data_IF_591950034261
#
_entry.id   IF_591950034261
#
_cell.length_a   1.000
_cell.length_b   1.000
_cell.length_c   1.000
_cell.angle_alpha   90.00
_cell.angle_beta   90.00
_cell.angle_gamma   90.00
#
_symmetry.space_group_name_H-M   'P 1'
#
loop_
_entity.id
_entity.type
_entity.pdbx_description
1 polymer ?
#
# COMPACT_ATOMS: atom_id res chain seq x y z
N UNK A 1 27.62 -9.26 24.81
CA UNK A 1 27.70 -8.79 23.46
C UNK A 1 26.68 -9.41 22.74
N UNK A 2 25.87 -8.73 22.27
CA UNK A 2 23.88 -9.44 21.86
C UNK A 2 24.26 -9.52 20.31
N UNK A 3 24.64 -10.48 19.71
CA UNK A 3 24.92 -10.92 18.25
C UNK A 3 23.70 -10.46 17.98
N UNK A 4 23.87 -9.12 16.97
CA UNK A 4 22.97 -8.05 16.40
C UNK A 4 22.70 -8.93 14.91
N UNK A 5 20.88 -9.07 14.87
CA UNK A 5 20.95 -9.54 13.82
C UNK A 5 21.42 -8.88 12.71
N UNK A 6 22.22 -9.85 11.86
CA UNK A 6 23.02 -9.16 10.14
C UNK A 6 21.81 -8.60 9.57
N UNK A 7 22.47 -6.90 9.00
CA UNK A 7 21.43 -6.33 7.70
C UNK A 7 21.88 -7.28 6.77
N UNK A 8 20.42 -7.32 6.07
CA UNK A 8 20.12 -8.27 4.91
C UNK A 8 19.35 -7.03 3.45
N UNK A 9 19.78 -5.67 4.23
CA UNK A 9 18.96 -4.53 3.31
C UNK A 9 19.92 -3.05 3.67
N UNK A 10 19.95 -2.65 2.43
CA UNK A 10 20.19 -0.88 2.71
C UNK A 10 19.04 -0.42 2.81
N UNK A 11 18.88 0.15 4.10
CA UNK A 11 17.43 1.15 4.21
C UNK A 11 17.04 1.44 3.19
N UNK A 12 15.48 1.62 3.13
CA UNK A 12 15.12 3.08 1.59
C UNK A 12 14.08 3.64 2.29
N UNK A 13 13.36 4.46 2.05
CA UNK A 13 11.98 5.38 2.56
C UNK A 13 11.51 6.48 0.99
N UNK A 14 10.78 6.28 1.10
CA UNK A 14 10.01 7.53 0.03
C UNK A 14 8.82 8.00 0.75
N UNK A 15 8.56 9.47 0.76
CA UNK A 15 7.33 10.33 1.55
C UNK A 15 6.90 10.83 0.64
N UNK A 16 5.36 10.98 0.83
CA UNK A 16 4.82 11.91 -0.05
C UNK A 16 3.78 12.81 0.78
N UNK A 17 3.68 14.11 0.35
CA UNK A 17 2.98 15.63 0.78
C UNK A 17 1.87 15.65 0.01
N UNK A 18 1.59 14.80 -0.92
CA UNK A 18 0.28 14.59 -1.74
C UNK A 18 0.22 14.80 -3.01
N UNK A 19 -0.94 14.23 -3.50
CA UNK A 19 -1.35 14.21 -5.04
C UNK A 19 -2.30 15.32 -5.24
N UNK A 20 -2.33 16.00 -6.90
CA UNK A 20 -3.43 16.86 -6.98
C UNK A 20 -3.28 17.49 -8.20
N UNK A 21 -3.60 18.87 -9.00
CA UNK A 21 -3.85 19.25 -9.94
C UNK A 21 -2.69 20.26 -9.62
N UNK A 22 -1.84 20.33 -9.05
CA UNK A 22 -0.75 21.14 -9.13
C UNK A 22 0.12 21.60 -10.13
N UNK A 23 -0.21 23.42 -10.49
CA UNK A 23 -0.16 23.88 -11.67
C UNK A 23 1.52 24.78 -11.63
N UNK A 24 2.40 24.00 -11.81
CA UNK A 24 3.70 24.91 -12.02
C UNK A 24 3.61 25.99 -12.37
N UNK A 25 2.95 27.09 -13.33
CA UNK A 25 3.01 28.47 -13.78
C UNK A 25 2.32 29.01 -12.54
N UNK A 26 1.36 28.30 -11.14
CA UNK A 26 0.64 29.35 -10.57
C UNK A 26 1.25 28.58 -9.09
N UNK A 27 2.61 28.06 -8.66
CA UNK A 27 3.21 27.42 -7.53
C UNK A 27 4.07 28.18 -7.47
N UNK A 28 4.47 29.35 -6.50
CA UNK A 28 5.47 30.55 -6.16
C UNK A 28 6.48 29.79 -5.84
N UNK A 29 7.72 30.40 -6.40
CA UNK A 29 9.49 29.71 -5.77
C UNK A 29 9.49 29.70 -3.94
N UNK A 30 8.89 30.60 -3.06
CA UNK A 30 9.18 30.69 -2.27
C UNK A 30 8.38 29.49 -1.57
N UNK A 31 7.24 29.38 -1.94
CA UNK A 31 6.10 28.33 -1.74
C UNK A 31 6.69 26.75 -1.63
N UNK A 32 7.51 26.80 -3.04
CA UNK A 32 8.34 25.46 -3.61
C UNK A 32 9.16 25.29 -2.47
N UNK A 33 10.03 26.36 -2.24
CA UNK A 33 11.23 26.14 -1.65
C UNK A 33 10.48 26.16 -0.11
N UNK A 34 9.56 26.30 0.48
CA UNK A 34 9.24 25.82 2.01
C UNK A 34 8.57 24.29 1.85
N UNK A 35 7.58 23.68 0.69
CA UNK A 35 7.64 22.26 1.39
C UNK A 35 8.93 21.51 0.22
N UNK A 36 9.93 21.97 0.04
CA UNK A 36 10.74 21.20 -0.36
C UNK A 36 11.51 21.28 0.55
N UNK A 37 11.99 22.33 1.54
CA UNK A 37 12.59 22.22 2.81
C UNK A 37 11.91 21.31 3.81
N UNK A 38 10.77 21.47 3.94
CA UNK A 38 10.01 20.52 4.89
C UNK A 38 10.28 19.13 4.71
N UNK A 39 9.91 18.81 3.26
CA UNK A 39 10.61 17.43 3.07
C UNK A 39 11.85 16.58 2.97
N UNK A 40 12.68 17.62 2.77
CA UNK A 40 13.91 16.96 2.51
C UNK A 40 13.95 16.81 4.38
N UNK A 41 13.78 17.91 5.48
CA UNK A 41 14.29 17.85 6.54
C UNK A 41 13.57 16.08 7.12
N UNK A 42 12.01 16.11 6.47
CA UNK A 42 11.75 14.53 7.35
C UNK A 42 12.26 13.75 6.91
N UNK A 43 12.75 13.99 5.43
CA UNK A 43 13.78 12.32 4.71
C UNK A 43 14.62 12.18 5.42
N UNK A 44 15.48 13.44 5.53
CA UNK A 44 17.05 13.25 6.70
C UNK A 44 16.21 12.75 8.25
N UNK A 45 15.69 13.49 8.45
CA UNK A 45 15.29 13.13 9.61
C UNK A 45 14.90 10.92 10.13
N UNK A 46 13.89 11.12 9.04
CA UNK A 46 13.67 9.53 8.99
C UNK A 46 15.09 8.45 8.94
N UNK A 47 15.74 9.17 7.59
CA UNK A 47 16.61 8.42 6.96
C UNK A 47 17.87 8.09 8.45
N UNK A 48 17.74 9.03 9.28
CA UNK A 48 18.78 8.79 10.48
C UNK A 48 18.14 7.83 11.34
N UNK A 49 17.03 7.78 11.51
CA UNK A 49 16.00 6.83 12.50
C UNK A 49 16.48 5.42 12.05
N UNK A 50 16.12 5.03 10.75
CA UNK A 50 16.30 4.07 9.87
C UNK A 50 17.94 3.67 10.16
N UNK A 51 18.78 4.64 9.82
CA UNK A 51 20.08 4.24 9.86
C UNK A 51 21.13 3.96 11.33
N UNK A 52 19.80 4.02 12.54
CA UNK A 52 19.75 3.73 13.76
C UNK A 52 19.76 2.15 14.02
N UNK A 53 19.43 1.68 13.12
CA UNK A 53 18.80 0.28 13.52
C UNK A 53 16.95 0.61 13.68
N UNK A 54 16.46 1.56 13.51
CA UNK A 54 14.68 1.71 13.84
C UNK A 54 13.72 0.26 12.78
N UNK A 55 12.83 0.02 13.22
CA UNK A 55 11.81 -0.83 12.54
C UNK A 55 11.29 -0.14 10.88
N UNK A 56 11.14 -0.51 10.12
CA UNK A 56 10.13 0.01 9.50
C UNK A 56 8.81 0.59 9.51
N UNK A 57 8.03 0.51 10.96
CA UNK A 57 6.98 0.94 11.07
C UNK A 57 7.00 2.25 12.03
N UNK A 58 8.31 2.05 13.34
CA UNK A 58 8.93 2.94 13.35
C UNK A 58 9.14 4.54 12.92
N UNK A 59 9.67 3.95 11.84
CA UNK A 59 10.72 4.81 10.93
C UNK A 59 9.30 5.63 9.71
N UNK A 60 8.31 4.81 9.78
CA UNK A 60 7.41 5.34 8.87
C UNK A 60 6.26 6.24 9.33
N UNK A 61 5.98 5.60 10.59
CA UNK A 61 5.11 6.61 11.63
C UNK A 61 5.80 7.42 11.98
N UNK A 62 7.17 7.84 12.11
CA UNK A 62 8.07 9.44 12.78
C UNK A 62 7.60 10.16 11.41
N UNK A 63 7.82 9.54 10.25
CA UNK A 63 7.49 10.34 9.07
C UNK A 63 6.25 11.08 8.84
N UNK A 64 5.46 10.46 9.17
CA UNK A 64 4.35 10.60 9.19
C UNK A 64 3.70 11.57 10.34
N UNK A 65 4.00 11.03 11.40
CA UNK A 65 3.78 12.85 13.00
C UNK A 65 4.83 13.78 12.23
N UNK A 66 5.96 13.54 11.65
CA UNK A 66 6.00 15.14 11.43
C UNK A 66 5.95 15.84 10.28
N UNK A 67 5.28 15.12 9.28
CA UNK A 67 3.85 15.67 8.16
C UNK A 67 2.65 16.52 9.17
N UNK A 68 2.38 15.70 10.34
CA UNK A 68 1.20 16.01 10.91
C UNK A 68 1.59 17.18 11.51
N UNK A 69 2.62 17.20 12.25
CA UNK A 69 2.60 18.75 12.58
C UNK A 69 3.10 20.11 11.78
N UNK A 70 3.17 19.58 10.75
CA UNK A 70 3.24 20.94 9.84
C UNK A 70 2.14 21.03 8.73
N UNK A 71 1.99 22.28 9.33
CA UNK A 71 0.59 22.97 8.68
C UNK A 71 0.61 23.37 7.10
N UNK A 72 1.38 22.78 6.38
CA UNK A 72 1.62 22.72 5.20
C UNK A 72 0.98 21.84 4.21
N UNK A 73 0.96 20.72 5.02
CA UNK A 73 0.14 19.32 4.68
C UNK A 73 -1.35 19.29 5.46
N UNK A 74 -2.45 18.08 4.67
CA UNK A 74 -3.76 18.11 4.64
C UNK A 74 -3.57 16.92 5.71
N UNK A 75 -3.11 16.82 6.66
CA UNK A 75 -2.93 16.00 7.97
C UNK A 75 -2.89 16.46 9.34
N UNK A 76 -3.37 15.88 10.23
CA UNK A 76 -2.77 16.18 11.71
C UNK A 76 -3.27 18.23 11.62
N UNK A 77 -2.20 19.21 12.17
CA UNK A 77 -2.19 20.47 12.10
C UNK A 77 -2.18 20.61 10.54
N UNK A 78 -2.85 21.39 10.09
CA UNK A 78 -3.10 22.03 8.88
C UNK A 78 -4.44 21.13 7.72
N UNK A 79 -4.65 20.28 8.63
CA UNK A 79 -6.01 19.44 8.19
C UNK A 79 -7.21 20.43 7.48
N UNK A 80 -7.98 20.10 6.15
CA UNK A 80 -8.97 21.19 6.03
C UNK A 80 -10.33 20.76 6.80
N UNK A 81 -11.37 21.55 6.30
CA UNK A 81 -12.51 21.90 7.24
C UNK A 81 -13.91 20.57 6.43
N UNK A 82 -14.44 20.57 7.54
CA UNK A 82 -15.85 19.24 6.91
C UNK A 82 -16.71 20.52 6.53
N UNK A 83 -17.82 20.19 5.78
CA UNK A 83 -19.06 21.43 5.39
C UNK A 83 -19.64 22.21 6.37
N UNK A 84 -19.48 21.34 8.06
CA UNK A 84 -19.75 21.89 9.15
C UNK A 84 -18.50 22.58 9.94
N UNK A 85 -17.76 23.25 9.39
CA UNK A 85 -16.52 23.76 10.00
C UNK A 85 -15.38 23.49 10.65
N UNK A 86 -16.03 21.75 11.34
CA UNK A 86 -15.04 21.00 11.75
C UNK A 86 -13.82 20.44 11.41
N UNK A 87 -13.24 19.43 12.34
CA UNK A 87 -11.59 19.05 11.72
C UNK A 87 -11.90 17.44 11.86
N UNK A 88 -12.00 16.77 11.17
CA UNK A 88 -11.94 15.28 10.89
C UNK A 88 -10.86 14.27 10.25
N UNK A 89 -10.08 13.85 11.12
CA UNK A 89 -8.86 13.50 10.58
C UNK A 89 -9.07 11.82 10.52
N UNK A 90 -8.07 10.82 9.49
CA UNK A 90 -7.99 9.29 9.31
C UNK A 90 -6.50 8.91 9.43
N UNK A 91 -6.66 8.01 9.36
CA UNK A 91 -5.33 7.81 9.57
C UNK A 91 -4.76 5.97 9.26
N UNK A 92 -3.74 5.80 8.84
CA UNK A 92 -3.85 3.86 8.71
C UNK A 92 -2.20 3.66 8.54
N UNK A 93 -1.72 2.02 8.91
CA UNK A 93 -0.65 1.78 9.19
C UNK A 93 -0.99 0.41 8.60
N UNK A 94 0.34 -0.17 7.80
CA UNK A 94 0.18 -1.37 7.48
C UNK A 94 2.39 -2.03 6.96
N UNK A 95 1.95 -3.44 8.05
CA UNK A 95 3.38 -4.06 7.71
C UNK A 95 3.35 -5.51 7.40
N UNK A 96 4.52 -5.79 6.80
CA UNK A 96 4.35 -7.58 6.03
C UNK A 96 5.08 -8.22 7.25
N UNK A 97 5.04 -7.63 8.17
CA UNK A 97 4.99 -8.41 9.40
C UNK A 97 5.21 -7.34 10.91
N UNK A 98 4.71 -8.14 12.31
CA UNK A 98 4.67 -7.21 13.23
C UNK A 98 5.76 -7.53 13.89
N UNK A 99 6.17 -9.01 13.92
CA UNK A 99 7.39 -9.85 14.50
C UNK A 99 8.52 -8.48 14.38
N UNK A 100 9.24 -8.38 15.17
CA UNK A 100 10.63 -8.52 15.08
C UNK A 100 11.82 -8.88 14.72
N UNK A 101 13.03 -8.43 14.09
CA UNK A 101 13.71 -9.74 13.90
C UNK A 101 14.64 -10.62 15.34
N UNK A 102 14.17 -10.13 16.50
CA UNK A 102 14.91 -11.07 17.76
C UNK A 102 13.45 -11.73 18.10
N UNK A 103 12.41 -11.93 17.59
CA UNK A 103 11.55 -12.60 18.24
C UNK A 103 11.66 -14.25 18.03
N UNK A 104 11.70 -15.26 18.65
CA UNK A 104 11.79 -16.38 18.75
C UNK A 104 10.69 -17.44 17.82
N UNK A 105 9.76 -16.66 17.25
CA UNK A 105 8.98 -17.51 16.46
C UNK A 105 9.24 -16.62 15.01
N UNK A 106 9.56 -17.28 14.24
CA UNK A 106 10.11 -16.96 12.96
C UNK A 106 8.66 -16.62 11.66
N UNK A 107 7.43 -16.85 12.03
CA UNK A 107 6.21 -16.33 11.34
C UNK A 107 6.12 -14.71 10.56
N UNK A 108 6.22 -14.24 9.67
CA UNK A 108 5.80 -13.34 9.52
C UNK A 108 4.08 -12.93 9.63
N UNK A 109 4.05 -12.31 10.36
CA UNK A 109 2.25 -11.63 11.20
C UNK A 109 2.15 -10.50 9.97
N UNK A 110 1.48 -10.38 8.65
CA UNK A 110 0.99 -9.69 8.29
C UNK A 110 0.10 -8.69 9.28
N UNK A 111 0.16 -7.55 9.49
CA UNK A 111 -1.28 -6.73 10.14
C UNK A 111 -1.07 -5.27 9.05
N UNK A 112 -2.84 -5.17 9.83
CA UNK A 112 -2.76 -2.99 9.24
C UNK A 112 -3.57 -2.83 9.93
N UNK A 113 -3.67 -1.72 10.61
CA UNK A 113 -4.36 -0.77 11.26
C UNK A 113 -4.92 0.53 10.82
N UNK A 114 -6.25 0.85 11.04
CA UNK A 114 -6.28 2.35 10.64
C UNK A 114 -7.61 2.85 11.61
N UNK A 115 -7.79 4.24 11.89
CA UNK A 115 -8.38 4.94 12.69
C UNK A 115 -8.75 6.38 12.00
N UNK A 116 -10.07 6.52 12.48
CA UNK A 116 -11.05 7.54 10.98
C UNK A 116 -11.97 8.22 12.07
N UNK A 117 -12.69 9.23 11.25
CA UNK A 117 -13.60 10.51 12.38
C UNK A 117 -12.91 11.19 13.09
N UNK A 118 -11.49 10.94 13.47
CA UNK A 118 -10.70 11.30 14.85
C UNK A 118 -10.47 13.11 15.01
N UNK A 119 -10.61 13.73 15.97
CA UNK A 119 -10.90 15.10 16.64
C UNK A 119 -9.63 14.88 17.77
N UNK A 120 -8.78 16.24 17.59
CA UNK A 120 -8.24 16.50 18.79
C UNK A 120 -6.91 15.24 18.67
N UNK A 121 -6.67 14.15 18.61
CA UNK A 121 -5.61 13.35 18.78
C UNK A 121 -4.54 14.50 17.98
N UNK A 122 -3.42 14.77 18.50
CA UNK A 122 -2.43 14.89 17.96
C UNK A 122 -1.52 14.43 16.50
N UNK A 123 -1.42 13.10 17.11
CA UNK A 123 -0.55 12.41 16.34
C UNK A 123 -1.75 10.80 15.87
N UNK A 124 -2.82 11.25 14.32
CA UNK A 124 -3.27 9.91 14.17
C UNK A 124 -2.84 8.76 13.81
N UNK A 125 -1.69 9.19 13.02
CA UNK A 125 -0.97 7.81 12.74
C UNK A 125 -0.20 6.87 13.77
N UNK A 126 0.47 7.84 15.27
CA UNK A 126 0.24 7.22 16.53
C UNK A 126 -0.54 6.28 17.04
N UNK A 127 -1.46 6.74 16.83
CA UNK A 127 -3.08 6.20 17.33
C UNK A 127 -3.10 4.81 16.19
N UNK A 128 -3.25 4.95 14.93
CA UNK A 128 -3.04 3.66 14.17
C UNK A 128 -1.99 2.62 14.51
N UNK A 129 -0.85 3.01 14.61
CA UNK A 129 0.32 2.60 14.94
C UNK A 129 0.52 1.86 16.79
N UNK A 130 -0.41 2.47 17.66
CA UNK A 130 -0.85 1.29 18.92
C UNK A 130 -1.87 0.53 18.66
N UNK A 131 -3.23 0.96 17.61
CA UNK A 131 -3.86 -0.06 17.52
C UNK A 131 -3.41 -0.93 16.71
N UNK A 132 -2.53 -0.76 16.11
CA UNK A 132 -1.89 -2.13 15.46
C UNK A 132 -1.10 -3.21 15.93
N UNK A 133 -0.77 -2.31 17.34
CA UNK A 133 0.29 -3.14 18.21
C UNK A 133 -0.47 -3.76 19.66
N UNK A 134 -1.87 -2.70 20.16
CA UNK A 134 -2.11 -3.46 21.72
C UNK A 134 -3.81 -3.98 21.38
N UNK A 135 -4.09 -4.14 19.85
CA UNK A 135 -4.97 -5.03 19.30
C UNK A 135 -5.01 -6.24 19.30
N UNK A 136 -5.60 -7.54 19.08
CA UNK A 136 -5.39 -8.72 18.92
C UNK A 136 -4.57 -9.19 20.26
N UNK A 137 -3.32 -9.86 19.62
CA UNK A 137 -2.15 -10.61 20.24
C UNK A 137 -0.92 -10.04 20.50
N UNK A 138 -0.24 -9.58 21.71
CA UNK A 138 0.51 -9.55 21.36
C UNK A 138 1.82 -10.61 20.97
N UNK A 139 3.20 -9.91 21.33
CA UNK A 139 4.50 -10.59 20.37
C UNK A 139 4.77 -11.82 20.82
N UNK A 140 4.23 -12.52 22.17
CA UNK A 140 4.23 -13.89 22.81
C UNK A 140 3.05 -14.92 22.07
N UNK A 141 1.86 -13.62 21.32
CA UNK A 141 0.83 -14.51 20.95
C UNK A 141 -0.18 -14.69 21.99
N UNK A 142 -0.29 -13.92 23.14
CA UNK A 142 -1.21 -13.74 24.09
C UNK A 142 -2.22 -12.78 23.95
N UNK A 143 -3.16 -12.90 24.16
CA UNK A 143 -4.93 -12.19 24.48
C UNK A 143 -4.35 -10.70 24.55
N UNK A 144 -4.57 -9.73 24.25
CA UNK A 144 -4.25 -8.18 24.59
C UNK A 144 -5.63 -7.82 25.04
N UNK A 145 -6.19 -8.90 26.38
CA UNK A 145 -7.36 -7.80 27.08
C UNK A 145 -8.94 -7.92 26.07
N UNK A 146 -8.96 -7.92 24.86
CA UNK A 146 -9.91 -7.91 23.48
C UNK A 146 -9.92 -9.53 23.31
N UNK A 147 -9.53 -10.02 23.73
CA UNK A 147 -10.13 -12.08 23.57
C UNK A 147 -9.18 -11.93 22.27
N UNK A 148 -8.32 -11.26 22.53
CA UNK A 148 -7.48 -11.84 20.94
C UNK A 148 -7.80 -11.01 19.57
N UNK A 149 -8.91 -10.46 19.55
CA UNK A 149 -8.91 -9.92 18.03
C UNK A 149 -8.36 -8.61 18.10
N UNK A 150 -8.13 -8.71 16.22
CA UNK A 150 -7.26 -7.48 15.78
C UNK A 150 -8.51 -6.72 15.43
N UNK A 151 -8.38 -5.50 15.88
CA UNK A 151 -9.38 -4.26 15.38
C UNK A 151 -8.55 -3.35 14.49
N UNK A 152 -8.47 -3.90 13.24
CA UNK A 152 -7.92 -3.69 11.78
C UNK A 152 -8.59 -1.76 11.44
N UNK A 153 -9.38 -1.74 11.97
CA UNK A 153 -10.56 -0.09 11.98
C UNK A 153 -11.33 -0.15 12.80
N UNK A 154 -10.72 1.24 13.57
CA UNK A 154 -11.97 1.96 14.83
C UNK A 154 -12.37 3.66 14.25
N UNK A 155 -13.08 3.56 14.52
CA UNK A 155 -13.74 5.05 14.55
C UNK A 155 -14.14 5.57 15.78
N UNK A 156 -13.86 7.12 16.20
CA UNK A 156 -14.11 8.39 17.01
C UNK A 156 -15.83 8.02 17.15
N UNK A 157 -16.07 8.06 18.49
CA UNK A 157 -15.35 8.76 19.55
C UNK A 157 -14.35 7.58 20.16
N UNK A 158 -15.24 6.44 19.72
CA UNK A 158 -14.48 5.07 21.24
C UNK A 158 -12.89 4.84 21.01
N UNK A 159 -12.62 5.08 19.66
CA UNK A 159 -10.65 5.34 19.49
C UNK A 159 -10.36 6.10 20.29
N UNK A 160 -10.71 7.19 20.30
CA UNK A 160 -10.23 8.84 21.13
C UNK A 160 -9.87 8.23 22.34
N UNK A 161 -10.84 7.41 23.29
CA UNK A 161 -11.07 6.52 24.40
C UNK A 161 -10.09 6.26 24.76
N UNK A 162 -9.45 5.31 23.70
CA UNK A 162 -8.50 4.44 23.17
C UNK A 162 -7.23 5.24 23.69
N UNK A 163 -6.96 6.43 23.19
CA UNK A 163 -6.34 6.93 22.82
C UNK A 163 -5.28 7.86 24.15
N UNK A 164 -6.79 8.57 24.92
CA UNK A 164 -6.92 8.89 26.24
C UNK A 164 -6.35 8.16 27.34
N UNK A 165 -6.90 6.77 27.19
CA UNK A 165 -6.17 5.90 28.03
C UNK A 165 -5.05 5.29 27.69
N UNK A 166 -4.31 4.86 27.05
CA UNK A 166 -3.18 4.79 26.02
C UNK A 166 -2.03 6.32 26.61
N UNK A 167 -2.48 7.39 26.75
CA UNK A 167 -1.74 8.75 26.93
C UNK A 167 -0.96 8.89 25.64
N UNK A 168 -1.89 9.15 24.34
CA UNK A 168 -1.67 9.62 23.80
C UNK A 168 -1.85 11.26 23.78
N UNK A 169 -1.33 12.26 23.01
CA UNK A 169 -1.31 13.96 23.28
C UNK A 169 -2.59 14.28 22.95
N UNK A 170 -3.42 15.28 23.44
CA UNK A 170 -4.24 15.63 22.50
C UNK A 170 -3.98 17.01 22.40
N UNK A 171 -4.72 17.86 21.48
CA UNK A 171 -4.73 19.31 21.17
C UNK A 171 -6.07 19.67 20.81
N UNK A 172 -6.33 21.04 21.07
CA UNK A 172 -7.30 21.84 21.18
C UNK A 172 -7.83 22.30 19.25
N UNK A 173 -8.85 22.65 19.28
CA UNK A 173 -9.12 22.82 17.52
C UNK A 173 -8.74 23.81 17.22
N UNK A 174 -8.00 24.91 18.04
CA UNK A 174 -7.43 26.08 17.44
C UNK A 174 -5.91 25.46 17.07
N UNK A 175 -4.95 24.32 17.84
CA UNK A 175 -4.03 23.43 17.27
C UNK A 175 -4.26 23.58 15.99
N UNK A 176 -5.09 22.75 15.36
CA UNK A 176 -5.26 21.96 14.10
C UNK A 176 -5.49 23.30 13.22
N UNK A 177 -6.55 24.35 13.62
CA UNK A 177 -6.86 25.17 12.79
C UNK A 177 -5.62 25.93 11.74
N UNK A 178 -6.08 26.53 10.98
CA UNK A 178 -4.99 27.40 10.17
C UNK A 178 -5.76 28.30 9.32
N UNK A 179 -5.06 29.49 9.34
CA UNK A 179 -5.90 30.57 8.70
C UNK A 179 -5.82 29.81 7.40
N UNK A 180 -5.05 29.74 6.75
CA UNK A 180 -5.04 29.01 4.98
C UNK A 180 -6.34 28.15 4.78
N UNK A 181 -6.08 26.89 5.57
CA UNK A 181 -7.34 26.14 5.04
C UNK A 181 -8.88 27.04 5.47
N UNK A 182 -8.95 27.24 6.56
CA UNK A 182 -10.10 28.38 6.66
C UNK A 182 -10.73 29.27 5.91
N UNK A 183 -9.76 29.79 5.03
CA UNK A 183 -9.80 30.29 3.68
C UNK A 183 -10.24 29.53 2.42
N UNK A 184 -9.48 28.23 2.36
CA UNK A 184 -9.95 27.29 1.38
C UNK A 184 -11.48 27.03 1.43
N UNK A 185 -11.94 26.67 2.91
CA UNK A 185 -12.73 26.22 3.21
C UNK A 185 -14.03 27.28 2.81
N UNK A 186 -13.80 28.31 3.26
CA UNK A 186 -14.79 29.91 2.92
C UNK A 186 -15.27 29.96 1.63
N UNK A 187 -13.94 29.67 0.27
CA UNK A 187 -13.89 29.98 -0.73
C UNK A 187 -14.63 28.78 -1.51
N UNK A 188 -14.30 27.52 -0.99
CA UNK A 188 -14.85 26.45 -1.77
C UNK A 188 -16.73 25.81 -1.38
N UNK A 189 -17.02 26.54 -0.29
CA UNK A 189 -18.35 27.07 0.18
C UNK A 189 -19.35 27.92 -1.13
N UNK A 190 -18.83 28.48 -1.41
CA UNK A 190 -18.94 29.65 -2.40
C UNK A 190 -18.96 29.26 -3.91
N UNK A 191 -18.12 28.06 -4.27
CA UNK A 191 -18.14 27.67 -5.15
C UNK A 191 -16.72 28.52 -6.09
N UNK A 192 -16.01 29.36 -5.51
CA UNK A 192 -15.08 30.34 -6.13
C UNK A 192 -13.84 29.28 -6.05
N UNK A 193 -12.93 29.25 -6.98
CA UNK A 193 -11.83 28.77 -7.54
C UNK A 193 -10.41 28.96 -7.07
N UNK A 194 -9.73 28.10 -6.59
CA UNK A 194 -8.08 27.93 -5.59
C UNK A 194 -7.64 29.09 -6.63
N UNK A 195 -6.75 30.01 -6.29
CA UNK A 195 -5.63 30.96 -6.67
C UNK A 195 -4.60 29.55 -7.28
N UNK A 196 -4.02 28.92 -5.66
CA UNK A 196 -3.22 28.27 -5.77
C UNK A 196 -3.63 26.55 -5.83
N UNK A 197 -3.65 25.94 -7.20
CA UNK A 197 -4.21 24.40 -6.56
C UNK A 197 -3.14 23.73 -6.16
N UNK A 198 -3.30 23.55 -4.61
CA UNK A 198 -2.05 22.93 -3.93
C UNK A 198 -2.89 21.25 -3.62
N UNK A 199 -1.95 20.58 -3.24
CA UNK A 199 -2.21 19.16 -3.34
C UNK A 199 -3.57 18.75 -2.68
N UNK A 200 -4.61 18.01 -3.04
CA UNK A 200 -5.86 17.98 -2.03
C UNK A 200 -5.80 16.46 -1.56
N UNK A 201 -3.75 16.11 -0.71
CA UNK A 201 -3.53 15.19 -1.11
C UNK A 201 -3.15 15.12 0.57
N UNK A 202 -4.02 13.61 1.15
CA UNK A 202 -3.46 13.25 1.90
C UNK A 202 -1.65 12.90 2.17
N UNK A 203 -0.70 12.80 2.92
CA UNK A 203 0.18 12.30 2.90
C UNK A 203 0.75 10.76 3.58
N UNK A 204 2.15 10.67 2.88
CA UNK A 204 2.62 9.34 3.53
C UNK A 204 3.74 9.00 3.44
N UNK A 205 4.05 7.64 4.07
CA UNK A 205 5.46 6.96 3.67
C UNK A 205 5.49 5.73 3.88
N UNK A 206 6.62 5.36 2.86
CA UNK A 206 7.40 3.88 2.84
C UNK A 206 8.51 3.63 3.03
N UNK A 207 8.63 2.39 4.16
CA UNK A 207 10.15 2.74 4.45
C UNK A 207 10.26 0.97 4.46
N UNK A 208 11.93 0.76 4.30
CA UNK A 208 12.47 -0.53 4.21
C UNK A 208 12.89 -0.67 5.11
N UNK A 209 13.36 -1.49 6.04
CA UNK A 209 14.21 -1.79 7.24
C UNK A 209 15.37 -2.62 6.78
N UNK A 210 16.17 -2.55 7.16
CA UNK A 210 17.87 -3.23 7.18
C UNK A 210 17.60 -5.00 7.38
N UNK A 211 16.60 -5.21 7.71
CA UNK A 211 16.25 -6.75 7.77
C UNK A 211 15.18 -7.31 6.57
N UNK A 212 14.60 -5.99 5.68
CA UNK A 212 13.74 -6.48 4.61
C UNK A 212 12.81 -6.64 4.91
N UNK A 213 12.07 -5.65 5.85
CA UNK A 213 10.52 -6.20 6.37
C UNK A 213 9.73 -4.25 5.92
N UNK A 214 9.03 -4.04 5.42
CA UNK A 214 8.27 -2.87 5.09
C UNK A 214 7.32 -2.48 5.22
N UNK A 215 6.86 -1.27 5.71
CA UNK A 215 5.99 -0.89 6.67
C UNK A 215 5.80 0.61 5.44
N UNK A 216 4.08 1.19 5.66
CA UNK A 216 3.24 1.91 4.99
C UNK A 216 2.70 3.18 6.16
N UNK A 217 2.28 4.39 6.25
CA UNK A 217 2.05 5.24 6.84
C UNK A 217 1.29 5.94 6.15
N UNK A 218 0.06 6.23 6.49
CA UNK A 218 -0.60 7.08 5.96
C UNK A 218 -1.62 8.25 6.69
N UNK A 219 -2.21 9.19 6.34
CA UNK A 219 -2.69 10.45 7.57
C UNK A 219 -3.17 11.35 6.58
N UNK A 220 -4.33 11.55 6.64
CA UNK A 220 -5.08 12.78 6.12
C UNK A 220 -5.81 13.65 6.62
N UNK A 221 -6.85 14.84 6.77
CA UNK A 221 -7.99 15.37 6.90
C UNK A 221 -9.03 15.27 5.93
N UNK A 222 -8.87 14.95 4.81
CA UNK A 222 -9.99 14.49 4.00
C UNK A 222 -9.73 15.43 2.91
N UNK A 223 -10.55 15.26 2.54
CA UNK A 223 -11.61 16.21 1.22
C UNK A 223 -12.39 17.96 1.63
N UNK A 224 -11.56 19.12 1.59
CA UNK A 224 -12.00 20.39 2.22
C UNK A 224 -13.41 20.56 1.47
N UNK A 225 -14.13 20.30 2.77
CA UNK A 225 -16.08 21.10 2.56
C UNK A 225 -16.55 19.64 2.49
N UNK A 226 -15.90 18.05 2.97
CA UNK A 226 -16.31 17.26 3.36
C UNK A 226 -17.80 17.21 3.67
N UNK A 227 -18.64 16.51 3.49
CA UNK A 227 -20.07 16.14 4.72
C UNK A 227 -18.89 15.43 6.02
N UNK A 228 -19.41 16.17 7.08
CA UNK A 228 -18.88 15.09 8.61
C UNK A 228 -19.31 13.78 8.04
N UNK A 229 -18.11 12.67 9.14
CA UNK A 229 -18.37 11.53 8.18
C UNK A 229 -18.10 10.83 7.41
N UNK A 230 -17.89 11.70 6.10
CA UNK A 230 -17.04 10.82 5.33
C UNK A 230 -15.50 10.66 5.12
N UNK A 231 -15.59 9.10 5.33
CA UNK A 231 -14.25 8.20 5.25
C UNK A 231 -14.08 8.14 3.81
N UNK A 232 -12.30 8.40 3.42
CA UNK A 232 -11.79 8.32 2.34
C UNK A 232 -10.71 6.74 2.19
N UNK A 233 -9.78 6.89 1.48
CA UNK A 233 -9.42 5.58 1.15
C UNK A 233 -8.17 5.81 2.05
N UNK A 234 -7.92 6.54 2.82
CA UNK A 234 -6.65 6.57 3.44
C UNK A 234 -6.55 5.69 4.68
N UNK A 235 -7.76 5.32 5.40
CA UNK A 235 -8.16 4.67 6.28
C UNK A 235 -8.94 3.39 6.06
N UNK A 236 -8.99 3.21 4.41
CA UNK A 236 -9.62 2.11 3.94
C UNK A 236 -8.47 0.84 3.47
N UNK A 237 -8.81 -0.57 3.92
CA UNK A 237 -7.77 -1.29 3.90
C UNK A 237 -7.36 -1.49 2.01
N UNK A 238 -6.70 -1.48 1.84
CA UNK A 238 -6.13 -2.37 -0.24
C UNK A 238 -6.76 -0.96 -0.68
N UNK A 239 -7.40 0.56 -0.10
CA UNK A 239 -7.62 1.43 -1.17
C UNK A 239 -6.19 2.60 -1.08
N UNK A 240 -5.99 3.12 -0.15
CA UNK A 240 -5.02 4.39 -0.10
C UNK A 240 -3.74 3.48 0.31
N UNK A 241 -3.72 2.50 0.98
CA UNK A 241 -2.41 2.02 1.71
C UNK A 241 -2.14 0.47 1.49
N UNK A 242 -1.36 -0.15 1.67
CA UNK A 242 -1.06 -1.50 1.49
C UNK A 242 0.12 -1.87 1.22
N UNK A 243 0.47 -3.41 2.57
CA UNK A 243 2.35 -4.03 2.68
C UNK A 243 1.28 -5.53 2.47
N UNK A 244 2.63 -6.07 2.17
CA UNK A 244 2.62 -7.35 2.14
C UNK A 244 3.74 -8.26 1.61
N UNK A 245 3.98 -9.20 2.00
CA UNK A 245 4.93 -10.09 1.22
C UNK A 245 4.63 -11.72 1.07
N UNK A 246 4.70 -12.05 0.10
CA UNK A 246 4.98 -13.67 -0.16
C UNK A 246 6.25 -14.15 -0.69
N UNK A 247 6.12 -15.78 -0.74
CA UNK A 247 6.44 -16.56 -1.21
C UNK A 247 6.58 -16.96 -2.70
N UNK A 248 7.96 -16.73 -3.87
CA UNK A 248 7.85 -17.12 -5.29
C UNK A 248 8.58 -18.46 -4.96
N UNK A 249 7.81 -19.62 -5.43
CA UNK A 249 8.57 -20.82 -6.09
C UNK A 249 9.13 -20.86 -7.29
N UNK A 250 10.39 -21.06 -7.36
CA UNK A 250 11.19 -20.73 -8.67
C UNK A 250 10.19 -21.97 -9.28
N UNK A 251 9.14 -22.13 -10.53
CA UNK A 251 8.40 -22.85 -10.85
C UNK A 251 8.57 -22.77 -12.31
N UNK A 252 8.91 -23.22 -13.35
CA UNK A 252 8.76 -23.33 -14.54
C UNK A 252 7.36 -23.10 -15.17
N UNK A 253 7.10 -22.33 -15.85
CA UNK A 253 6.20 -21.49 -16.75
C UNK A 253 4.44 -22.65 -16.85
N UNK A 254 3.96 -23.08 -16.00
CA UNK A 254 3.00 -24.03 -16.71
C UNK A 254 1.65 -24.24 -15.29
N UNK A 255 2.01 -23.42 -14.45
CA UNK A 255 0.46 -23.68 -13.63
C UNK A 255 -0.32 -22.90 -13.80
N UNK A 256 -1.21 -23.18 -14.06
CA UNK A 256 -3.13 -22.54 -14.38
C UNK A 256 -2.69 -21.37 -13.00
N UNK A 257 -3.00 -20.47 -13.53
CA UNK A 257 -3.20 -18.72 -12.70
C UNK A 257 -3.87 -17.99 -13.31
N UNK A 258 -5.06 -17.15 -11.87
CA UNK A 258 -6.11 -16.46 -12.39
C UNK A 258 -5.53 -15.19 -13.61
N UNK A 259 -6.53 -15.06 -14.54
CA UNK A 259 -5.75 -14.14 -15.58
C UNK A 259 -6.80 -13.09 -15.43
N UNK A 260 -6.10 -12.00 -15.01
CA UNK A 260 -6.56 -10.25 -14.76
C UNK A 260 -7.26 -10.13 -16.73
N UNK A 261 -8.43 -10.08 -16.62
CA UNK A 261 -8.54 -9.65 -17.82
C UNK A 261 -8.91 -8.40 -18.16
N UNK A 262 -7.75 -7.60 -18.69
CA UNK A 262 -8.30 -6.07 -19.12
C UNK A 262 -8.95 -6.03 -19.69
N UNK A 263 -10.03 -5.48 -19.34
CA UNK A 263 -10.99 -5.50 -20.39
C UNK A 263 -10.94 -4.52 -22.13
N UNK A 264 -10.01 -5.10 -22.42
CA UNK A 264 -9.81 -5.10 -24.04
C UNK A 264 -10.73 -5.61 -24.64
N UNK A 265 -11.70 -5.16 -25.17
CA UNK A 265 -12.13 -6.44 -26.62
C UNK A 265 -11.90 -5.50 -27.24
N UNK A 266 -10.77 -6.03 -28.17
CA UNK A 266 -10.24 -6.53 -29.25
C UNK A 266 -11.47 -6.77 -30.13
N UNK A 267 -11.95 -6.46 -31.12
CA UNK A 267 -13.32 -6.48 -31.78
C UNK A 267 -12.62 -7.89 -33.02
N UNK A 268 -11.35 -8.09 -33.24
CA UNK A 268 -11.19 -9.30 -33.77
C UNK A 268 -11.02 -10.42 -33.08
N UNK A 269 -10.79 -10.78 -32.10
CA UNK A 269 -11.12 -12.17 -31.44
C UNK A 269 -12.39 -12.83 -31.71
N UNK A 270 -12.24 -13.17 -33.14
CA UNK A 270 -13.49 -14.06 -33.07
C UNK A 270 -12.60 -15.34 -34.05
N UNK A 271 -12.19 -15.97 -32.94
CA UNK A 271 -12.11 -17.52 -33.08
C UNK A 271 -12.22 -18.48 -32.04
N UNK A 272 -12.53 -19.77 -32.18
CA UNK A 272 -13.29 -20.79 -31.67
C UNK A 272 -14.42 -20.71 -30.45
N UNK A 273 -15.20 -20.71 -31.59
CA UNK A 273 -17.06 -21.10 -30.97
C UNK A 273 -16.80 -22.69 -31.55
N UNK A 274 -16.34 -23.37 -30.67
CA UNK A 274 -16.24 -25.31 -30.28
C UNK A 274 -16.35 -25.29 -28.98
N UNK A 275 -17.85 -25.06 -28.65
CA UNK A 275 -18.51 -25.58 -27.29
C UNK A 275 -18.82 -26.98 -27.05
N UNK A 276 -17.44 -27.74 -27.01
CA UNK A 276 -17.82 -29.35 -27.26
C UNK A 276 -19.10 -30.09 -26.53
N UNK A 277 -19.59 -30.82 -26.64
CA UNK A 277 -20.61 -31.49 -26.25
C UNK A 277 -20.50 -31.46 -24.62
N UNK A 278 -19.28 -31.86 -24.32
CA UNK A 278 -18.96 -32.27 -22.77
C UNK A 278 -18.92 -30.91 -22.10
N UNK A 279 -18.73 -29.91 -22.25
CA UNK A 279 -19.32 -28.77 -21.17
C UNK A 279 -20.54 -28.29 -20.89
N UNK A 280 -21.08 -28.22 -22.19
CA UNK A 280 -22.90 -28.36 -21.65
C UNK A 280 -23.30 -29.42 -21.01
N UNK A 281 -22.90 -30.82 -21.11
CA UNK A 281 -23.13 -31.95 -20.05
C UNK A 281 -23.23 -31.82 -18.68
N UNK A 282 -21.77 -31.05 -18.82
CA UNK A 282 -21.45 -30.91 -17.29
C UNK A 282 -21.84 -29.68 -16.88
N UNK A 283 -22.21 -28.86 -16.84
CA UNK A 283 -22.92 -27.42 -16.54
C UNK A 283 -24.60 -27.85 -16.30
N UNK A 284 -24.92 -28.78 -16.82
CA UNK A 284 -26.44 -29.62 -17.08
C UNK A 284 -26.78 -30.65 -15.61
N UNK A 285 -25.28 -31.12 -15.96
CA UNK A 285 -24.86 -32.20 -14.16
C UNK A 285 -25.18 -31.56 -13.14
N UNK A 286 -24.26 -30.37 -13.41
CA UNK A 286 -23.74 -29.46 -11.94
C UNK A 286 -25.54 -28.56 -11.67
N UNK A 287 -26.12 -28.68 -12.51
CA UNK A 287 -27.65 -28.25 -11.85
C UNK A 287 -29.17 -28.71 -11.37
N UNK A 288 -28.82 -30.15 -11.72
CA UNK A 288 -29.84 -31.18 -11.59
C UNK A 288 -29.67 -31.85 -9.85
N UNK A 289 -31.24 -32.20 -9.76
CA UNK A 289 -31.03 -32.69 -7.82
C UNK A 289 -30.55 -33.70 -7.82
N UNK A 290 -29.57 -34.74 -7.04
CA UNK A 290 -28.63 -35.85 -7.53
C UNK A 290 -29.48 -37.46 -7.57
N UNK A 291 -30.79 -37.47 -7.65
CA UNK A 291 -31.97 -38.57 -8.08
C UNK A 291 -31.99 -38.47 -9.57
N UNK A 292 -32.10 -37.22 -10.13
CA UNK A 292 -32.30 -37.04 -11.64
C UNK A 292 -30.91 -37.35 -12.43
N UNK A 293 -29.84 -37.22 -11.70
CA UNK A 293 -28.58 -36.83 -11.96
C UNK A 293 -28.35 -38.47 -12.27
N UNK A 294 -28.76 -39.14 -11.05
CA UNK A 294 -28.52 -40.92 -11.10
C UNK A 294 -29.19 -41.64 -12.01
N UNK A 295 -30.48 -41.04 -12.75
CA UNK A 295 -31.61 -41.78 -13.38
C UNK A 295 -30.86 -41.24 -15.08
N UNK A 296 -30.32 -40.50 -15.11
CA UNK A 296 -30.21 -40.37 -16.55
C UNK A 296 -28.68 -41.01 -17.11
N UNK A 297 -27.43 -41.27 -15.93
CA UNK A 297 -26.17 -41.36 -16.57
C UNK A 297 -26.31 -42.64 -15.26
N UNK A 298 -26.73 -43.58 -15.77
CA UNK A 298 -25.90 -45.07 -14.76
C UNK A 298 -25.17 -45.32 -14.98
N UNK A 299 -23.72 -45.74 -14.09
CA UNK A 299 -22.05 -45.87 -14.16
C UNK A 299 -21.98 -46.87 -15.21
N UNK A 300 -21.61 -47.22 -15.95
CA UNK A 300 -21.05 -48.00 -17.03
C UNK A 300 -19.53 -48.51 -16.22
N UNK A 301 -19.75 -49.36 -15.95
CA UNK A 301 -18.52 -50.51 -15.44
C UNK A 301 -17.11 -50.15 -16.70
N UNK A 302 -15.94 -49.55 -16.32
CA UNK A 302 -15.09 -49.58 -17.57
C UNK A 302 -13.65 -50.17 -17.09
N UNK A 303 -13.49 -51.39 -16.47
CA UNK A 303 -12.06 -51.99 -16.29
C UNK A 303 -11.09 -51.10 -17.31
N UNK A 304 -9.92 -50.81 -17.00
CA UNK A 304 -9.11 -50.16 -17.86
C UNK A 304 -7.47 -51.14 -17.22
N UNK A 305 -6.85 -51.62 -18.36
CA UNK A 305 -5.58 -52.66 -18.56
C UNK A 305 -4.66 -51.42 -16.93
N UNK A 306 -4.13 -52.81 -16.27
CA UNK A 306 -2.68 -52.14 -15.89
C UNK A 306 -2.15 -51.79 -16.74
N UNK A 307 -1.42 -50.45 -16.90
CA UNK A 307 -0.21 -50.22 -17.50
C UNK A 307 0.75 -49.25 -16.28
N UNK A 308 1.79 -49.72 -15.81
CA UNK A 308 2.65 -49.57 -14.93
C UNK A 308 3.06 -48.42 -15.14
N UNK A 309 1.97 -47.22 -15.24
CA UNK A 309 2.81 -45.92 -15.24
C UNK A 309 3.31 -45.62 -14.13
N UNK A 310 4.59 -44.96 -14.00
CA UNK A 310 5.47 -44.67 -13.09
C UNK A 310 5.06 -43.13 -12.70
N UNK A 311 4.11 -42.95 -11.56
CA UNK A 311 3.58 -41.69 -11.46
C UNK A 311 4.05 -40.39 -11.55
N UNK A 312 3.47 -39.53 -12.21
CA UNK A 312 4.20 -38.10 -12.57
C UNK A 312 4.60 -37.56 -10.95
N UNK A 313 3.86 -37.95 -10.00
CA UNK A 313 3.58 -38.02 -8.72
C UNK A 313 5.61 -38.57 -8.07
N UNK A 314 5.88 -39.66 -8.70
CA UNK A 314 6.92 -40.43 -8.34
C UNK A 314 8.13 -39.73 -8.74
N UNK A 315 8.43 -39.19 -10.40
CA UNK A 315 9.13 -38.22 -11.25
C UNK A 315 9.45 -36.94 -10.39
N UNK A 316 8.16 -36.22 -10.10
CA UNK A 316 8.25 -35.34 -8.99
C UNK A 316 9.01 -35.49 -7.37
N UNK A 317 8.91 -36.54 -6.78
CA UNK A 317 9.61 -36.79 -5.43
C UNK A 317 11.05 -37.58 -5.63
N UNK A 318 11.27 -37.89 -7.14
CA UNK A 318 12.32 -37.99 -7.28
C UNK A 318 13.55 -36.34 -7.93
N UNK A 319 12.79 -36.00 -8.33
CA UNK A 319 13.28 -34.26 -8.23
C UNK A 319 13.75 -33.66 -7.04
N UNK A 320 13.29 -34.34 -5.84
CA UNK A 320 13.83 -33.86 -4.02
C UNK A 320 15.32 -32.94 -4.18
N UNK A 321 16.47 -33.81 -4.75
CA UNK A 321 17.47 -33.49 -4.59
C UNK A 321 18.55 -31.88 -4.96
N UNK A 322 17.87 -31.26 -5.36
CA UNK A 322 18.07 -29.95 -5.82
C UNK A 322 17.48 -28.67 -4.87
N UNK A 323 18.17 -27.97 -4.27
CA UNK A 323 17.99 -26.92 -3.39
C UNK A 323 17.23 -25.65 -3.67
N UNK A 324 15.35 -25.94 -3.67
CA UNK A 324 15.10 -24.86 -4.37
C UNK A 324 14.96 -23.98 -3.65
N UNK A 325 16.02 -22.77 -4.04
CA UNK A 325 15.96 -21.15 -4.20
C UNK A 325 14.42 -20.57 -3.85
N UNK A 326 14.05 -20.35 -3.06
CA UNK A 326 12.51 -19.42 -2.81
C UNK A 326 12.98 -18.20 -3.03
N UNK A 327 12.03 -17.29 -4.05
CA UNK A 327 12.15 -15.45 -3.63
C UNK A 327 11.07 -15.41 -2.71
N UNK A 328 11.52 -14.44 -1.87
CA UNK A 328 10.58 -13.53 -1.23
C UNK A 328 10.06 -12.68 -1.65
N UNK A 329 8.92 -12.07 -2.02
CA UNK A 329 8.81 -10.70 -2.39
C UNK A 329 7.99 -9.93 -1.88
N UNK A 330 8.40 -8.66 -1.52
CA UNK A 330 7.64 -7.82 -0.44
C UNK A 330 7.78 -6.21 -0.98
N UNK A 331 5.99 -6.32 -0.81
CA UNK A 331 5.79 -4.68 -1.12
C UNK A 331 4.99 -4.09 0.04
N UNK A 332 4.91 -2.23 -0.21
CA UNK A 332 4.49 -1.61 0.65
C UNK A 332 4.34 -0.16 -0.14
N UNK A 333 2.72 0.48 -0.45
CA UNK A 333 2.36 1.38 -1.19
C UNK A 333 1.54 1.99 -0.82
N UNK A 334 1.65 3.98 -0.42
CA UNK A 334 0.98 4.46 -0.26
C UNK A 334 0.35 5.83 -1.35
N UNK A 335 -0.64 6.03 -1.15
CA UNK A 335 -1.78 6.27 -2.48
C UNK A 335 -2.07 7.87 -1.47
N UNK A 336 -2.38 9.07 -2.44
CA UNK A 336 -2.93 9.96 -2.06
C UNK A 336 -3.94 10.80 -3.74
N UNK A 337 -4.86 11.53 -3.64
CA UNK A 337 -5.73 11.87 -4.65
C UNK A 337 -7.19 11.56 -4.30
N UNK A 338 -8.04 11.70 -5.28
CA UNK A 338 -9.70 11.95 -5.48
C UNK A 338 -9.28 10.57 -4.55
N UNK A 339 -10.14 10.11 -3.41
CA UNK A 339 -10.20 9.06 -2.24
C UNK A 339 -11.19 7.95 -2.61
N UNK A 340 -12.42 8.60 -3.18
CA UNK A 340 -13.82 7.75 -3.89
C UNK A 340 -13.42 6.86 -5.48
N UNK A 341 -11.71 7.40 -6.03
CA UNK A 341 -11.60 6.67 -6.89
C UNK A 341 -10.63 5.44 -6.72
N UNK A 342 -9.85 5.83 -5.63
CA UNK A 342 -9.37 4.92 -4.67
C UNK A 342 -10.20 3.80 -3.88
N UNK A 343 -11.21 3.98 -3.41
CA UNK A 343 -11.91 3.04 -3.07
C UNK A 343 -12.69 2.33 -3.82
N UNK A 344 -13.16 2.70 -5.09
CA UNK A 344 -13.70 2.11 -6.36
C UNK A 344 -13.23 1.25 -6.83
N UNK A 345 -11.69 0.83 -6.84
CA UNK A 345 -11.02 0.53 -7.54
C UNK A 345 -9.55 -0.67 -6.90
N UNK A 346 -10.29 -0.09 -5.49
CA UNK A 346 -9.29 -0.48 -4.18
C UNK A 346 -7.72 -0.51 -4.71
N UNK A 347 -7.33 0.79 -4.81
CA UNK A 347 -6.22 0.92 -5.94
C UNK A 347 -4.37 0.52 -5.38
N UNK A 348 -4.62 0.62 -4.39
CA UNK A 348 -2.97 0.08 -3.61
C UNK A 348 -2.95 -1.37 -3.79
N UNK A 349 -4.04 -2.11 -3.37
CA UNK A 349 -4.50 -3.74 -3.19
C UNK A 349 -4.45 -3.99 -4.74
N UNK A 350 -5.20 -3.55 -5.33
CA UNK A 350 -5.10 -3.58 -7.13
C UNK A 350 -3.94 -3.74 -7.43
N UNK A 351 -2.72 -2.54 -7.35
CA UNK A 351 -1.34 -2.51 -8.09
C UNK A 351 -0.81 -3.99 -7.77
N UNK A 352 -0.37 -4.10 -6.33
CA UNK A 352 -0.18 -5.34 -5.48
C UNK A 352 -0.12 -6.96 -6.06
N UNK A 353 -1.82 -6.92 -6.58
CA UNK A 353 -2.14 -8.12 -7.21
C UNK A 353 -2.02 -8.37 -8.56
N UNK A 354 -1.74 -7.51 -8.99
CA UNK A 354 -1.28 -6.96 -10.26
C UNK A 354 0.06 -7.81 -10.50
N UNK A 355 0.89 -7.27 -9.79
CA UNK A 355 1.94 -7.44 -9.97
C UNK A 355 2.50 -8.96 -9.09
N UNK A 356 1.40 -9.44 -8.15
CA UNK A 356 1.81 -10.55 -7.30
C UNK A 356 0.63 -11.89 -8.37
N UNK A 357 -0.23 -11.44 -9.31
CA UNK A 357 -0.82 -12.39 -9.92
C UNK A 357 -0.63 -12.47 -11.32
N UNK A 358 -0.51 -11.44 -11.79
CA UNK A 358 -0.66 -11.21 -13.55
C UNK A 358 1.00 -12.42 -13.58
N UNK A 359 0.29 -12.81 -15.13
CA UNK A 359 1.63 -13.76 -16.18
C UNK A 359 2.01 -12.85 -16.30
N UNK A 360 3.50 -13.41 -17.08
CA UNK A 360 4.75 -13.33 -17.23
C UNK A 360 4.62 -11.84 -18.46
N UNK A 361 3.32 -11.35 -18.91
CA UNK A 361 2.88 -10.69 -19.98
C UNK A 361 2.75 -8.86 -19.73
N UNK A 362 2.78 -8.74 -18.03
CA UNK A 362 2.92 -7.36 -17.18
C UNK A 362 1.97 -7.66 -16.21
N UNK A 363 1.99 -6.90 -14.61
CA UNK A 363 3.37 -6.12 -14.68
C UNK A 363 4.42 -7.52 -14.35
N UNK A 364 5.40 -6.89 -14.38
CA UNK A 364 6.98 -7.54 -13.60
C UNK A 364 7.21 -7.08 -13.12
N UNK A 365 7.15 -5.81 -12.66
CA UNK A 365 7.23 -5.13 -11.49
C UNK A 365 6.61 -4.02 -11.23
N UNK A 366 6.54 -3.53 -9.58
CA UNK A 366 5.80 -2.85 -8.54
C UNK A 366 5.73 -1.91 -10.02
N UNK A 367 6.68 -1.12 -10.22
CA UNK A 367 6.83 0.56 -10.88
C UNK A 367 5.66 0.21 -12.19
N UNK A 368 5.75 -0.76 -13.01
CA UNK A 368 4.85 -0.66 -13.73
C UNK A 368 3.12 -1.43 -13.64
N UNK A 369 3.28 -1.79 -12.07
CA UNK A 369 1.95 -1.78 -11.37
C UNK A 369 1.59 -0.35 -11.18
N UNK A 370 2.53 0.10 -10.48
CA UNK A 370 1.98 1.23 -10.50
C UNK A 370 1.47 2.25 -11.25
N UNK A 371 2.26 2.05 -12.17
CA UNK A 371 2.28 3.11 -13.54
C UNK A 371 0.34 2.78 -14.30
N UNK A 372 0.24 1.42 -14.24
CA UNK A 372 -0.92 0.49 -14.08
C UNK A 372 -2.22 1.13 -13.86
N UNK A 373 -2.01 1.74 -12.63
CA UNK A 373 -3.59 1.94 -11.94
C UNK A 373 -3.26 3.53 -11.29
N UNK A 374 -1.90 4.03 -11.32
CA UNK A 374 -2.09 5.69 -10.81
C UNK A 374 -1.47 6.29 -11.58
N UNK A 375 -0.57 6.15 -12.39
CA UNK A 375 -0.20 7.02 -14.08
C UNK A 375 -1.06 7.35 -15.26
N UNK A 376 -0.87 7.88 -15.79
CA UNK A 376 -1.53 8.56 -17.12
C UNK A 376 -2.17 7.67 -17.19
N UNK A 377 -3.55 7.39 -18.32
CA UNK A 377 -4.14 6.31 -18.52
C UNK A 377 -5.09 5.33 -17.29
N UNK A 378 -4.41 5.41 -16.28
CA UNK A 378 -4.02 4.45 -14.80
C UNK A 378 -5.58 4.01 -15.01
N UNK A 379 -5.60 2.85 -13.72
CA UNK A 379 -7.31 2.55 -13.47
C UNK A 379 -8.21 3.50 -12.74
N UNK A 380 -6.76 4.04 -12.09
CA UNK A 380 -7.51 5.80 -11.28
C UNK A 380 -8.49 6.67 -12.02
N UNK A 381 -7.48 6.77 -12.96
CA UNK A 381 -8.15 7.90 -14.30
C UNK A 381 -9.34 7.27 -14.80
N UNK A 382 -9.45 5.73 -15.53
CA UNK A 382 -10.19 5.14 -15.85
C UNK A 382 -11.61 5.02 -15.11
N UNK A 383 -11.70 4.83 -13.83
CA UNK A 383 -12.58 5.05 -13.01
C UNK A 383 -13.61 6.13 -12.88
N UNK A 384 -12.61 7.38 -13.52
CA UNK A 384 -13.43 8.65 -13.44
C UNK A 384 -14.65 8.62 -14.68
N UNK A 385 -14.45 7.96 -15.95
CA UNK A 385 -14.98 7.80 -17.15
C UNK A 385 -14.87 9.29 -17.49
N UNK A 386 -16.66 9.56 -18.11
CA UNK A 386 -16.91 10.72 -18.25
C UNK A 386 -16.50 12.64 -17.43
N UNK A 387 -16.21 11.69 -16.00
CA UNK A 387 -15.60 13.18 -15.28
C UNK A 387 -14.27 13.38 -15.38
N UNK A 388 -13.66 12.88 -16.03
CA UNK A 388 -11.77 12.84 -15.44
C UNK A 388 -11.86 14.08 -16.28
N UNK A 389 -11.09 15.13 -15.64
CA UNK A 389 -10.80 16.47 -16.20
C UNK A 389 -11.53 17.34 -15.55
N UNK A 390 -13.20 17.07 -15.42
CA UNK A 390 -13.89 17.77 -14.81
C UNK A 390 -14.14 17.78 -13.28
N UNK A 391 -14.33 16.90 -12.28
CA UNK A 391 -14.62 16.78 -10.82
C UNK A 391 -13.45 16.87 -9.92
N UNK A 392 -12.16 16.38 -10.81
CA UNK A 392 -10.98 15.68 -10.06
C UNK A 392 -11.24 14.76 -9.41
N UNK A 393 -12.46 13.70 -10.10
CA UNK A 393 -12.45 12.33 -9.86
C UNK A 393 -11.20 11.42 -11.11
N UNK A 394 -10.68 10.29 -10.26
CA UNK A 394 -9.21 9.77 -10.99
C UNK A 394 -7.87 10.44 -10.68
N UNK A 395 -7.90 11.58 -10.29
CA UNK A 395 -6.88 12.54 -10.02
C UNK A 395 -5.80 11.95 -8.82
N UNK A 396 -4.57 11.41 -8.88
CA UNK A 396 -3.93 10.49 -7.89
C UNK A 396 -2.66 10.31 -8.37
N UNK A 397 -1.94 10.08 -7.11
CA UNK A 397 -0.43 9.43 -7.06
C UNK A 397 -0.19 8.16 -6.16
N UNK A 398 0.58 7.44 -6.03
CA UNK A 398 0.71 5.99 -5.48
C UNK A 398 2.56 6.24 -5.57
N UNK A 399 3.17 6.06 -3.87
CA UNK A 399 5.12 5.66 -3.81
C UNK A 399 4.37 4.58 -3.13
N UNK A 400 5.54 3.88 -3.55
CA UNK A 400 6.11 2.28 -2.76
C UNK A 400 7.69 1.77 -2.70
N UNK A 401 7.76 0.43 -2.31
CA UNK A 401 9.18 0.09 -2.08
C UNK A 401 9.00 -1.11 -2.64
N UNK A 402 9.44 -2.01 -3.14
CA UNK A 402 9.48 -3.03 -4.00
C UNK A 402 10.76 -3.96 -3.20
N UNK A 403 10.67 -4.90 -2.28
CA UNK A 403 11.87 -5.68 -1.81
C UNK A 403 12.16 -6.98 -2.22
N UNK A 404 13.32 -7.27 -2.99
CA UNK A 404 13.39 -8.74 -3.41
C UNK A 404 14.36 -9.57 -2.68
N UNK A 405 14.34 -10.54 -1.79
CA UNK A 405 15.12 -11.80 -0.87
C UNK A 405 15.37 -12.77 -1.65
N UNK A 406 16.20 -13.87 -1.88
CA UNK A 406 16.47 -15.16 -2.03
C UNK A 406 16.96 -15.43 -0.76
N UNK A 407 15.37 -16.88 -0.03
CA UNK A 407 15.69 -17.41 0.72
C UNK A 407 16.17 -19.01 0.73
N UNK A 408 17.09 -19.26 1.28
CA UNK A 408 17.21 -20.83 1.22
C UNK A 408 16.26 -21.85 1.18
N UNK A 409 16.31 -22.88 1.07
CA UNK A 409 15.32 -24.34 1.33
C UNK A 409 15.11 -24.25 3.16
N UNK A 410 15.24 -23.77 3.91
CA UNK A 410 14.90 -23.60 5.24
C UNK A 410 13.97 -22.22 5.39
N UNK A 411 14.03 -21.70 4.53
CA UNK A 411 13.23 -20.42 4.80
C UNK A 411 14.21 -18.74 4.90
N UNK A 412 15.22 -19.70 5.87
CA UNK A 412 15.99 -18.55 5.88
C UNK A 412 16.41 -17.46 5.21
N UNK A 413 16.53 -16.21 5.46
CA UNK A 413 17.69 -15.87 4.03
C UNK A 413 18.84 -16.37 3.90
N UNK A 414 19.32 -16.55 3.00
CA UNK A 414 20.93 -16.86 2.55
C UNK A 414 21.45 -15.76 3.51
N UNK A 415 22.46 -16.08 3.88
CA UNK A 415 22.84 -15.62 5.52
C UNK A 415 23.84 -14.49 4.37
N UNK A 416 23.37 -13.74 4.57
CA UNK A 416 24.71 -12.60 4.09
C UNK A 416 26.18 -12.75 3.93
N UNK A 417 26.16 -13.83 4.75
CA UNK A 417 27.83 -14.55 4.52
C UNK A 417 28.88 -14.61 3.62
N UNK A 418 27.82 -14.57 2.57
CA UNK A 418 27.91 -14.88 1.01
C UNK A 418 28.27 -13.69 0.38
N UNK A 419 27.48 -13.14 0.36
CA UNK A 419 27.24 -11.50 -0.23
C UNK A 419 28.02 -9.84 0.43
N UNK A 420 29.24 -10.00 0.15
CA UNK A 420 29.48 -8.99 0.38
C UNK A 420 28.58 -7.26 0.62
N UNK A 421 27.41 -7.59 -0.15
CA UNK A 421 26.87 -6.10 -0.49
C UNK A 421 25.10 -6.65 -0.06
N UNK A 422 24.78 -5.71 0.68
CA UNK A 422 23.28 -5.34 1.03
C UNK A 422 22.32 -5.53 -0.02
N UNK A 423 21.39 -6.09 0.30
CA UNK A 423 20.47 -5.87 -0.95
C UNK A 423 19.92 -4.69 -1.06
N UNK A 424 18.50 -4.14 -2.04
CA UNK A 424 18.22 -2.98 -2.29
C UNK A 424 16.60 -2.86 -2.21
N UNK A 425 15.85 -2.20 -1.69
CA UNK A 425 14.76 -2.06 -1.95
C UNK A 425 14.79 -1.35 -3.53
N UNK A 426 13.74 -1.52 -4.37
CA UNK A 426 13.57 -0.24 -5.24
C UNK A 426 12.04 0.75 -4.98
N UNK A 427 12.64 1.96 -4.96
CA UNK A 427 11.71 2.89 -4.80
C UNK A 427 10.94 3.01 -5.80
N UNK A 428 9.55 3.23 -5.82
CA UNK A 428 8.48 3.67 -7.30
C UNK A 428 7.45 4.26 -6.68
N UNK A 429 7.36 4.98 -7.60
CA UNK A 429 6.22 6.62 -7.84
C UNK A 429 4.99 6.34 -9.24
N UNK A 430 4.32 6.77 -9.41
CA UNK A 430 4.05 7.44 -10.39
C UNK A 430 2.13 7.66 -10.24
N UNK A 431 1.82 9.03 -11.22
CA UNK A 431 0.46 10.47 -10.93
C UNK A 431 0.27 10.22 -12.25
N UNK A 432 -1.17 10.34 -12.10
CA UNK A 432 -1.99 10.95 -13.53
C UNK A 432 -2.45 12.16 -13.32
N UNK A 433 -2.11 13.24 -12.27
CA UNK A 433 -2.09 14.05 -12.08
C UNK A 433 -1.35 15.65 -12.36
N UNK A 434 -1.45 16.78 -12.12
CA UNK A 434 -0.85 17.82 -12.30
C UNK A 434 1.11 18.06 -11.25
N UNK A 435 0.62 17.24 -10.09
CA UNK A 435 2.07 16.67 -9.47
C UNK A 435 1.94 15.70 -8.26
N UNK A 436 2.72 15.50 -7.47
CA UNK A 436 2.80 14.92 -6.68
C UNK A 436 4.15 15.30 -5.67
N UNK A 437 3.87 16.00 -4.51
CA UNK A 437 4.88 16.09 -3.90
C UNK A 437 5.69 15.11 -2.74
N UNK A 438 6.60 14.41 -3.25
CA UNK A 438 7.20 13.48 -2.93
C UNK A 438 8.89 13.57 -2.71
N UNK A 439 9.57 12.89 -1.61
CA UNK A 439 11.18 12.46 -1.30
C UNK A 439 11.20 11.73 -1.10
N UNK A 440 12.38 11.38 -1.57
CA UNK A 440 13.40 9.38 -1.24
C UNK A 440 14.58 9.81 -1.41
N UNK A 441 15.79 8.98 -0.61
CA UNK A 441 17.03 8.71 -1.19
C UNK A 441 17.13 7.46 -2.71
N UNK A 442 18.10 8.21 -3.62
CA UNK A 442 18.60 6.95 -4.69
C UNK A 442 20.05 7.23 -4.55
N UNK A 443 20.31 5.99 -5.39
CA UNK A 443 21.86 5.66 -5.76
C UNK A 443 22.23 6.59 -6.92
N UNK A 444 23.08 7.17 -6.91
CA UNK A 444 23.73 7.77 -8.29
C UNK A 444 24.37 6.33 -8.36
N UNK A 445 25.55 6.71 -9.81
CA UNK A 445 26.16 5.90 -10.56
C UNK A 445 27.32 5.47 -9.53
N UNK A 446 27.80 6.16 -8.76
CA UNK A 446 29.29 5.94 -7.65
C UNK A 446 29.01 5.31 -6.09
N UNK A 447 27.60 4.94 -6.30
CA UNK A 447 27.11 4.28 -5.14
C UNK A 447 26.20 4.84 -3.81
N UNK A 448 26.60 6.52 -4.04
CA UNK A 448 26.34 7.28 -3.05
C UNK A 448 24.92 7.43 -2.87
N UNK A 449 24.12 7.53 -1.86
CA UNK A 449 22.85 8.44 -1.58
C UNK A 449 23.04 9.64 -1.90
N UNK A 450 21.84 10.05 -2.64
CA UNK A 450 21.17 10.93 -3.48
C UNK A 450 19.78 11.46 -2.69
N UNK A 451 20.07 12.26 -1.88
CA UNK A 451 18.74 12.76 -1.78
C UNK A 451 17.50 13.31 -2.53
N UNK A 452 16.55 13.24 -2.76
CA UNK A 452 15.53 14.24 -3.71
C UNK A 452 14.38 14.25 -3.13
N UNK A 453 14.22 15.70 -3.88
CA UNK A 453 12.59 16.11 -3.41
C UNK A 453 12.09 16.61 -4.77
N UNK A 454 10.96 16.45 -4.94
CA UNK A 454 10.05 16.90 -6.83
C UNK A 454 8.77 16.79 -6.22
N UNK A 455 8.16 17.27 -7.00
CA UNK A 455 7.26 17.71 -6.96
C UNK A 455 6.65 17.49 -8.72
N UNK A 456 6.80 18.03 -9.53
CA UNK A 456 6.61 17.70 -11.29
C UNK A 456 7.11 16.47 -11.49
N UNK A 457 7.28 15.88 -12.79
CA UNK A 457 7.85 14.90 -13.41
C UNK A 457 9.25 15.33 -13.65
N UNK A 458 9.30 16.82 -14.45
CA UNK A 458 10.62 17.51 -14.54
C UNK A 458 11.09 17.93 -13.01
N UNK A 459 12.01 18.55 -13.46
CA UNK A 459 12.53 19.34 -12.29
C UNK A 459 12.24 20.89 -12.20
N UNK A 460 11.97 21.84 -11.10
CA UNK A 460 11.40 22.57 -11.00
C UNK A 460 12.06 23.75 -11.68
N UNK A 461 11.71 24.93 -12.36
CA UNK A 461 12.35 25.89 -13.37
C UNK A 461 12.11 27.03 -13.02
#
# INVERSE_FOLDING_TARGET
MTDSIPATFKPALIIHGGAGNIQRSRLPPDLYAQYHASLLSYLRSTKDLLNSGASALDAAVHAVSLLEDDEFFNCGRGSVFTSAGTIEMEASVMVTTVNKPTDETPSPIKRGAAVMELRNVRHPIQLARECLLRTGHDANGNPNGDGGNMHSQLGAPYVEELARAWGLEFKPDEWFWTKRRWEEHQRGLKGETEPVSLSQGTVGCVCLDRWGELAVATSTGGLTNKLPGRIGDTPTLGAGFWAEAWKEGLREAGGKRMVYRSSMSDPNDAEDTSWGTAAIKRMVAECMPPVVNRLLWPATDTRLPSQEHSSEKQALLEQEGLPRRIKRRAVALSGTGNGDSFLRVAAARTACAMLRYSQASVPRSLAEAVSAVAGPDGELQRSAGRRWGKTGEGEAGIIGIEAETVLDATGAGLRAAQKKTLSRGKVVFDFNCGGMWRAWVEEDATGKDVERVMVFREEYQ
#
